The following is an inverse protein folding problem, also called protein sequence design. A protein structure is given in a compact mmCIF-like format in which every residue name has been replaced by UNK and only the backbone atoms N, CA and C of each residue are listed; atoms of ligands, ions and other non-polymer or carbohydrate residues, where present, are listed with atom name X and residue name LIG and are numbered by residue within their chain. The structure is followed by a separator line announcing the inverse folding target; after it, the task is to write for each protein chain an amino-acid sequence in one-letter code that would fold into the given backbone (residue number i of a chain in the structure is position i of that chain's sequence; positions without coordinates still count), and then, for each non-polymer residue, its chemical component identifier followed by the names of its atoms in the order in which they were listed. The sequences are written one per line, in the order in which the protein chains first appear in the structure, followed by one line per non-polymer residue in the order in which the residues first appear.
data_IF_770407679377
#
_entry.id   IF_770407679377
#
_cell.length_a   1.000
_cell.length_b   1.000
_cell.length_c   1.000
_cell.angle_alpha   90.00
_cell.angle_beta   90.00
_cell.angle_gamma   90.00
#
_symmetry.space_group_name_H-M   'P 1'
#
loop_
_entity.id
_entity.type
_entity.pdbx_description
1 polymer ?
#
# COMPACT_ATOMS: atom_id res chain seq x y z
N UNK A 1 19.24 26.26 -30.29
CA UNK A 1 18.28 25.47 -30.45
C UNK A 1 18.37 24.24 -28.93
N UNK A 2 16.99 24.40 -27.83
CA UNK A 2 17.34 24.54 -26.65
C UNK A 2 16.78 22.99 -25.86
N UNK A 3 18.13 22.04 -26.33
CA UNK A 3 18.30 20.79 -26.19
C UNK A 3 17.73 20.32 -24.65
N UNK A 4 17.31 21.26 -23.44
CA UNK A 4 17.01 21.11 -22.25
C UNK A 4 15.21 20.67 -22.67
N UNK A 5 14.71 21.63 -22.86
CA UNK A 5 13.03 21.51 -23.07
C UNK A 5 12.81 20.10 -24.13
N UNK A 6 13.53 19.79 -24.93
CA UNK A 6 12.80 18.56 -25.35
C UNK A 6 13.06 17.54 -24.67
N UNK A 7 14.18 16.74 -23.79
CA UNK A 7 14.55 16.20 -22.81
C UNK A 7 13.62 16.22 -21.72
N UNK A 8 12.67 17.30 -21.30
CA UNK A 8 11.66 17.72 -20.68
C UNK A 8 10.64 17.03 -21.26
N UNK A 9 10.05 17.76 -22.33
CA UNK A 9 8.97 16.66 -22.90
C UNK A 9 8.55 15.65 -23.01
N UNK A 10 9.94 15.14 -23.82
CA UNK A 10 10.30 13.42 -23.89
C UNK A 10 9.94 12.68 -22.38
N UNK A 11 10.80 13.46 -21.50
CA UNK A 11 10.33 12.81 -19.92
C UNK A 11 8.94 12.79 -19.98
N UNK A 12 7.89 13.84 -19.88
CA UNK A 12 6.49 13.98 -19.46
C UNK A 12 5.90 13.02 -20.72
N UNK A 13 6.05 12.55 -21.41
CA UNK A 13 5.41 11.76 -22.54
C UNK A 13 5.71 10.28 -21.93
N UNK A 14 6.82 10.05 -22.06
CA UNK A 14 7.31 8.55 -21.14
C UNK A 14 6.61 8.50 -20.22
N UNK A 15 6.25 9.40 -18.97
CA UNK A 15 5.69 9.27 -17.58
C UNK A 15 4.41 8.96 -18.19
N UNK A 16 3.30 9.96 -19.11
CA UNK A 16 2.31 9.39 -19.13
C UNK A 16 1.76 8.15 -19.75
N UNK A 17 2.77 7.67 -20.53
CA UNK A 17 2.69 6.36 -21.27
C UNK A 17 3.11 5.24 -19.71
N UNK A 18 3.83 5.30 -19.52
CA UNK A 18 4.12 4.24 -18.26
C UNK A 18 2.79 4.35 -16.77
N UNK A 19 2.44 5.43 -16.85
CA UNK A 19 0.86 5.66 -15.83
C UNK A 19 0.09 4.69 -16.38
N UNK A 20 -0.37 4.79 -17.40
CA UNK A 20 -1.05 3.96 -18.59
C UNK A 20 -0.34 2.32 -18.72
N UNK A 21 0.49 2.24 -18.62
CA UNK A 21 0.98 0.96 -18.76
C UNK A 21 0.94 0.16 -17.23
N UNK A 22 1.46 0.84 -16.06
CA UNK A 22 0.87 0.58 -14.81
C UNK A 22 -0.30 0.34 -14.90
N UNK A 23 -1.28 0.56 -14.75
CA UNK A 23 -2.64 0.29 -14.91
C UNK A 23 -3.20 -1.14 -15.67
N UNK A 24 -2.24 -1.30 -16.78
CA UNK A 24 -2.56 -2.57 -17.49
C UNK A 24 -2.63 -3.66 -16.65
N UNK A 25 -0.90 -3.60 -15.92
CA UNK A 25 -0.85 -4.53 -15.23
C UNK A 25 -1.41 -5.39 -14.46
N UNK A 26 -1.97 -4.18 -13.42
CA UNK A 26 -3.46 -4.92 -12.59
C UNK A 26 -4.42 -4.97 -12.92
N UNK A 27 -4.56 -4.05 -14.45
CA UNK A 27 -6.33 -4.86 -14.89
C UNK A 27 -5.57 -6.46 -15.49
N UNK A 28 -4.47 -6.66 -15.92
CA UNK A 28 -4.08 -8.11 -16.35
C UNK A 28 -4.09 -9.07 -14.82
N UNK A 29 -3.97 -8.74 -13.73
CA UNK A 29 -3.69 -9.52 -12.50
C UNK A 29 -5.62 -9.57 -12.26
N UNK A 30 -6.15 -8.66 -11.63
CA UNK A 30 -7.75 -8.27 -11.90
C UNK A 30 -8.36 -9.13 -12.68
N UNK A 31 -8.01 -9.00 -14.02
CA UNK A 31 -9.20 -10.13 -14.82
C UNK A 31 -9.02 -11.80 -14.82
N UNK A 32 -7.92 -11.87 -14.48
CA UNK A 32 -7.05 -13.20 -14.04
C UNK A 32 -7.77 -13.82 -13.00
N UNK A 33 -7.90 -12.97 -11.71
CA UNK A 33 -8.26 -13.70 -10.65
C UNK A 33 -9.89 -13.27 -10.68
N UNK A 34 -10.28 -12.43 -11.18
CA UNK A 34 -12.38 -12.16 -11.46
C UNK A 34 -12.66 -14.10 -11.81
N UNK A 35 -11.85 -14.44 -13.00
CA UNK A 35 -12.12 -15.75 -12.77
C UNK A 35 -12.40 -16.59 -12.04
N UNK A 36 -11.95 -16.53 -10.60
CA UNK A 36 -11.85 -17.60 -9.45
C UNK A 36 -12.99 -17.11 -8.02
N UNK A 37 -13.31 -15.90 -8.44
CA UNK A 37 -14.30 -15.35 -7.65
C UNK A 37 -15.12 -16.05 -6.96
N UNK A 38 -15.29 -16.26 -5.91
CA UNK A 38 -16.51 -16.97 -5.19
C UNK A 38 -16.27 -19.14 -5.08
N UNK A 39 -15.01 -19.23 -5.67
CA UNK A 39 -14.72 -20.12 -5.78
C UNK A 39 -13.88 -21.08 -4.84
N UNK A 40 -13.78 -20.32 -3.42
CA UNK A 40 -13.23 -20.76 -2.36
C UNK A 40 -11.68 -21.44 -2.31
N UNK A 41 -10.99 -21.39 -3.43
CA UNK A 41 -9.41 -21.40 -3.70
C UNK A 41 -8.70 -20.28 -4.05
N UNK A 42 -8.08 -19.62 -2.52
CA UNK A 42 -7.55 -18.66 -2.17
C UNK A 42 -6.23 -18.54 -3.17
N UNK A 43 -5.74 -19.95 -3.32
CA UNK A 43 -4.38 -20.42 -3.78
C UNK A 43 -4.32 -20.00 -5.62
N UNK A 44 -5.10 -20.77 -5.90
CA UNK A 44 -5.51 -20.36 -7.15
C UNK A 44 -5.83 -18.99 -7.86
N UNK A 45 -6.31 -18.25 -7.19
CA UNK A 45 -6.51 -17.04 -7.84
C UNK A 45 -5.55 -16.05 -7.36
N UNK A 46 -4.75 -16.06 -6.57
CA UNK A 46 -3.46 -15.91 -6.24
C UNK A 46 -2.87 -16.00 -7.42
N UNK A 47 -2.07 -17.45 -7.57
CA UNK A 47 -1.32 -17.78 -8.30
C UNK A 47 -1.98 -17.46 -10.06
N UNK A 48 -3.03 -17.59 -10.09
CA UNK A 48 -3.41 -16.64 -11.87
C UNK A 48 -3.09 -15.62 -11.58
N UNK A 49 -3.35 -14.27 -10.68
CA UNK A 49 -3.26 -12.86 -10.53
C UNK A 49 -1.48 -12.59 -10.47
N UNK A 50 -0.75 -12.99 -9.95
CA UNK A 50 1.00 -13.45 -10.15
C UNK A 50 1.37 -13.85 -11.07
N UNK A 51 0.79 -14.97 -12.07
CA UNK A 51 1.43 -14.74 -13.48
C UNK A 51 0.94 -14.00 -14.30
N UNK A 52 0.01 -13.86 -14.28
CA UNK A 52 -1.03 -12.37 -15.24
C UNK A 52 0.04 -11.00 -14.83
N UNK A 53 0.44 -10.80 -13.92
CA UNK A 53 0.92 -9.40 -13.21
C UNK A 53 2.44 -9.46 -13.95
N UNK A 54 3.05 -10.77 -13.51
CA UNK A 54 4.66 -11.27 -13.99
C UNK A 54 4.89 -10.65 -15.18
N UNK A 55 3.89 -11.39 -16.42
CA UNK A 55 3.60 -11.34 -17.76
C UNK A 55 3.81 -10.31 -18.17
N UNK A 56 2.63 -9.38 -17.71
CA UNK A 56 2.53 -8.19 -18.31
C UNK A 56 3.56 -7.34 -18.08
N UNK A 57 4.96 -7.23 -16.93
CA UNK A 57 5.55 -6.21 -16.55
C UNK A 57 6.62 -6.67 -18.09
N UNK A 58 7.02 -7.91 -18.45
CA UNK A 58 8.00 -8.26 -19.14
C UNK A 58 7.88 -7.15 -20.68
N UNK A 59 6.84 -7.05 -21.17
CA UNK A 59 6.32 -6.09 -22.00
C UNK A 59 6.59 -4.62 -21.86
N UNK A 60 6.97 -4.11 -20.92
CA UNK A 60 7.20 -3.05 -20.60
C UNK A 60 8.61 -2.15 -20.72
N UNK A 61 8.90 -0.99 -21.41
CA UNK A 61 10.34 -0.62 -21.50
C UNK A 61 11.01 0.25 -20.00
N UNK A 62 11.16 -0.72 -19.29
CA UNK A 62 11.74 -0.19 -17.78
C UNK A 62 12.85 -1.25 -17.41
N UNK A 63 13.68 -1.09 -16.80
CA UNK A 63 14.85 -1.47 -15.75
C UNK A 63 14.24 -2.19 -14.50
N UNK A 64 13.01 -2.70 -13.90
CA UNK A 64 12.44 -2.28 -12.75
C UNK A 64 12.66 -3.43 -11.93
N UNK A 65 12.37 -3.03 -10.41
CA UNK A 65 12.98 -4.01 -9.20
C UNK A 65 12.39 -4.10 -8.01
N UNK A 66 11.60 -5.22 -7.82
CA UNK A 66 10.47 -5.06 -7.44
C UNK A 66 10.88 -5.29 -5.23
N UNK A 67 10.63 -4.42 -5.14
CA UNK A 67 11.31 -4.42 -3.86
C UNK A 67 9.86 -4.70 -2.39
N UNK A 68 9.00 -4.62 -2.21
CA UNK A 68 7.66 -5.38 -2.67
C UNK A 68 6.92 -6.23 -3.12
N UNK A 69 6.98 -7.27 -2.48
CA UNK A 69 5.93 -8.76 -3.53
C UNK A 69 5.65 -9.83 -2.87
N UNK A 70 5.86 -10.88 -3.52
CA UNK A 70 5.28 -11.89 -2.80
C UNK A 70 5.99 -12.72 -1.80
N UNK A 71 6.91 -12.47 -1.23
CA UNK A 71 7.90 -12.58 -0.16
C UNK A 71 9.37 -12.44 -0.76
N UNK A 72 10.14 -13.49 0.00
CA UNK A 72 11.61 -13.74 -0.46
C UNK A 72 12.01 -14.94 -1.42
N UNK A 73 12.99 -14.51 -1.95
CA UNK A 73 13.38 -15.45 -3.41
C UNK A 73 13.30 -17.14 -3.35
N UNK A 74 13.23 -17.49 -2.45
CA UNK A 74 12.77 -18.94 -1.93
C UNK A 74 11.51 -19.78 -1.41
N UNK A 75 11.08 -18.23 -1.33
CA UNK A 75 9.67 -18.76 -1.11
C UNK A 75 8.22 -18.49 -2.09
N UNK A 76 8.49 -17.52 -2.71
CA UNK A 76 7.69 -17.20 -4.01
C UNK A 76 8.43 -17.34 -5.77
N UNK A 77 7.69 -18.13 -6.37
CA UNK A 77 8.31 -18.35 -8.19
C UNK A 77 8.37 -17.12 -8.44
N UNK A 78 7.46 -15.85 -8.18
CA UNK A 78 7.55 -15.09 -9.42
C UNK A 78 7.44 -13.56 -8.18
N UNK A 79 7.81 -12.64 -8.58
CA UNK A 79 7.44 -11.11 -8.36
C UNK A 79 8.29 -11.47 -6.77
N UNK A 80 8.90 -12.16 -6.85
CA UNK A 80 9.93 -12.08 -5.49
C UNK A 80 10.66 -10.62 -5.06
N UNK A 81 10.95 -10.33 -3.84
CA UNK A 81 11.47 -9.29 -3.76
C UNK A 81 13.21 -9.35 -4.04
N UNK A 82 13.45 -8.26 -4.97
CA UNK A 82 14.73 -8.23 -5.50
C UNK A 82 14.92 -8.52 -7.15
N UNK A 83 13.60 -9.39 -7.34
CA UNK A 83 13.48 -10.16 -8.58
C UNK A 83 13.27 -8.79 -10.07
N UNK A 84 14.34 -8.73 -10.66
CA UNK A 84 14.14 -7.83 -11.94
C UNK A 84 12.96 -7.99 -13.09
N UNK A 85 12.44 -7.11 -13.16
CA UNK A 85 10.95 -7.04 -14.29
C UNK A 85 11.07 -5.90 -15.33
N UNK A 86 10.37 -6.33 -16.60
CA UNK A 86 10.51 -4.77 -17.19
C UNK A 86 11.08 -5.68 -18.65
N UNK A 87 11.27 -5.50 -20.18
CA UNK A 87 11.55 -5.73 -21.11
C UNK A 87 12.98 -4.38 -21.27
N UNK A 88 13.01 -3.77 -20.86
CA UNK A 88 14.56 -3.08 -21.29
C UNK A 88 15.57 -2.84 -19.76
N UNK A 89 16.13 -4.39 -19.48
CA UNK A 89 17.31 -4.63 -18.59
C UNK A 89 18.22 -3.53 -18.92
N UNK A 90 18.60 -3.08 -18.21
CA UNK A 90 19.95 -1.66 -18.38
C UNK A 90 19.76 -0.66 -19.60
N UNK A 91 18.79 -0.80 -20.01
CA UNK A 91 18.22 0.25 -21.06
C UNK A 91 16.99 1.13 -21.23
N UNK A 92 15.94 1.11 -19.61
CA UNK A 92 15.21 1.16 -19.74
C UNK A 92 14.51 2.20 -18.14
N UNK A 93 14.40 3.03 -17.67
CA UNK A 93 14.36 3.87 -16.70
C UNK A 93 13.81 3.02 -15.07
N UNK A 94 15.31 2.81 -14.52
CA UNK A 94 15.58 2.14 -13.03
C UNK A 94 14.44 2.47 -12.27
N UNK A 95 13.67 1.50 -11.94
CA UNK A 95 12.22 1.74 -10.93
C UNK A 95 11.96 1.00 -9.78
N UNK A 96 11.94 1.07 -8.75
CA UNK A 96 11.65 0.58 -7.49
C UNK A 96 10.02 0.20 -7.82
N UNK A 97 9.58 -1.26 -7.65
CA UNK A 97 7.95 -1.74 -7.76
C UNK A 97 8.13 -2.30 -6.32
N UNK A 98 6.17 -2.07 -6.04
CA UNK A 98 5.58 -2.67 -4.38
C UNK A 98 4.55 -2.87 -5.38
N UNK A 99 4.39 -4.26 -4.72
CA UNK A 99 2.80 -4.87 -5.52
C UNK A 99 2.38 -5.95 -5.06
N UNK A 100 1.53 -6.27 -4.66
CA UNK A 100 0.09 -7.26 -4.44
C UNK A 100 -0.88 -7.43 -5.90
N UNK A 101 -0.03 -8.81 -6.03
CA UNK A 101 -1.28 -8.91 -7.76
C UNK A 101 -2.62 -9.32 -7.27
N UNK A 102 -2.79 -9.68 -6.18
CA UNK A 102 -4.35 -9.86 -5.32
C UNK A 102 -4.54 -9.52 -4.08
N UNK A 103 -4.32 -8.34 -3.58
CA UNK A 103 -4.90 -7.76 -2.24
C UNK A 103 -5.97 -7.99 -1.69
N UNK A 104 -6.30 -9.20 -0.47
CA UNK A 104 -7.64 -9.76 -0.41
C UNK A 104 -8.22 -11.51 -1.11
N UNK A 105 -7.01 -12.05 -0.89
CA UNK A 105 -7.48 -13.55 -1.07
C UNK A 105 -8.57 -14.30 -0.85
N UNK A 106 -8.46 -14.11 0.07
CA UNK A 106 -9.72 -14.43 0.99
C UNK A 106 -11.19 -13.82 -0.02
N UNK A 107 -10.64 -12.90 0.06
CA UNK A 107 -12.21 -11.75 -0.14
C UNK A 107 -12.23 -12.21 -1.60
N UNK A 108 -11.68 -12.25 -2.84
CA UNK A 108 -11.80 -13.17 -3.58
C UNK A 108 -12.42 -14.21 -3.90
N UNK A 109 -11.77 -15.07 -2.61
CA UNK A 109 -12.22 -16.89 -2.75
C UNK A 109 -13.86 -16.76 -2.76
N UNK A 110 -14.36 -15.55 -1.88
CA UNK A 110 -15.21 -15.93 -0.78
C UNK A 110 -16.49 -14.78 -1.52
N UNK A 111 -15.94 -14.35 -2.92
CA UNK A 111 -16.87 -13.18 -3.43
C UNK A 111 -17.55 -12.04 -2.46
N UNK A 112 -16.71 -11.31 -1.72
CA UNK A 112 -16.66 -10.82 -0.84
C UNK A 112 -16.22 -9.42 -1.63
N UNK A 113 -16.40 -7.85 -1.17
CA UNK A 113 -15.74 -6.85 -1.69
C UNK A 113 -15.03 -5.65 -1.56
N UNK A 114 -14.14 -5.54 -2.33
CA UNK A 114 -13.05 -4.62 -2.42
C UNK A 114 -11.62 -5.72 -2.52
N UNK A 115 -11.70 -6.70 -3.11
CA UNK A 115 -10.41 -7.22 -3.32
C UNK A 115 -9.52 -6.62 -4.61
N UNK A 116 -8.29 -6.24 -4.74
CA UNK A 116 -7.63 -5.34 -5.31
C UNK A 116 -6.44 -5.64 -5.73
N UNK A 117 -5.89 -5.74 -7.43
CA UNK A 117 -4.87 -6.08 -8.44
C UNK A 117 -3.89 -4.57 -7.52
N UNK A 118 -3.03 -4.24 -7.07
CA UNK A 118 -1.89 -3.09 -6.56
C UNK A 118 -0.66 -3.02 -6.87
N UNK A 119 -0.15 -1.60 -7.18
CA UNK A 119 0.97 -1.58 -7.92
C UNK A 119 1.20 -0.33 -6.97
N UNK A 120 2.85 -0.18 -6.78
CA UNK A 120 3.40 1.38 -6.63
C UNK A 120 4.87 1.44 -7.72
N UNK A 121 4.76 2.16 -8.49
CA UNK A 121 6.47 2.56 -8.98
C UNK A 121 6.19 3.97 -8.59
N UNK A 122 8.07 4.00 -8.39
CA UNK A 122 8.64 5.07 -8.13
C UNK A 122 9.97 4.88 -8.98
N UNK A 123 11.17 6.17 -8.78
CA UNK A 123 12.52 6.01 -9.22
C UNK A 123 13.70 5.06 -8.35
N UNK A 124 14.26 4.19 -8.88
CA UNK A 124 15.29 3.50 -7.56
C UNK A 124 15.51 4.55 -6.47
N UNK A 125 15.49 3.48 -5.48
CA UNK A 125 15.87 3.75 -3.75
C UNK A 125 14.65 4.89 -3.28
N UNK A 126 13.36 5.04 -4.19
CA UNK A 126 12.19 6.02 -3.54
C UNK A 126 11.18 4.87 -2.87
N UNK A 127 10.93 3.95 -2.88
CA UNK A 127 10.20 3.21 -1.99
C UNK A 127 11.27 2.06 -1.03
N UNK A 128 10.66 2.36 0.34
CA UNK A 128 11.07 1.82 1.92
C UNK A 128 10.47 0.09 0.84
N UNK A 129 12.19 -0.63 1.18
CA UNK A 129 11.86 -2.22 0.79
C UNK A 129 11.88 -2.54 2.73
N UNK A 130 10.44 -2.81 2.62
CA UNK A 130 9.85 -3.28 3.94
C UNK A 130 9.95 -4.87 4.32
N UNK A 131 10.90 -5.12 5.42
CA UNK A 131 10.48 -6.56 5.64
C UNK A 131 9.58 -7.65 5.69
N UNK A 132 8.86 -7.96 5.30
CA UNK A 132 7.77 -9.17 5.42
C UNK A 132 7.83 -9.42 7.07
N UNK A 133 6.75 -8.54 7.86
CA UNK A 133 6.39 -8.37 9.10
C UNK A 133 4.94 -7.39 9.08
N UNK A 134 4.88 -7.40 10.44
CA UNK A 134 3.54 -6.20 10.67
C UNK A 134 3.95 -5.15 10.86
N UNK A 135 2.97 -3.67 10.58
CA UNK A 135 3.55 -3.01 10.83
C UNK A 135 1.65 -1.97 11.44
N UNK A 136 2.14 -1.25 12.63
CA UNK A 136 1.39 -0.10 12.97
C UNK A 136 0.40 0.51 12.12
N UNK A 137 -0.17 1.20 11.86
CA UNK A 137 -0.93 2.27 10.74
C UNK A 137 -1.55 3.23 11.59
N UNK A 138 -1.67 3.79 10.88
CA UNK A 138 -2.38 5.27 10.85
C UNK A 138 -2.92 6.21 9.89
N UNK A 139 -3.80 6.52 9.60
CA UNK A 139 -3.99 7.27 7.97
C UNK A 139 -5.00 8.25 8.08
N UNK A 140 -4.78 9.34 7.71
CA UNK A 140 -5.97 10.56 7.24
C UNK A 140 -6.22 10.62 5.74
N UNK A 141 -6.86 10.92 5.01
CA UNK A 141 -7.05 11.84 3.90
C UNK A 141 -6.13 13.09 3.85
N UNK A 142 -6.80 13.79 2.12
CA UNK A 142 -6.11 14.90 2.22
C UNK A 142 -7.27 16.37 3.26
N UNK A 143 -6.12 17.56 2.99
CA UNK A 143 -6.57 18.60 3.70
C UNK A 143 -6.87 18.92 5.22
N UNK A 144 -6.42 18.08 5.83
CA UNK A 144 -5.87 18.34 7.17
C UNK A 144 -4.40 18.54 7.36
N UNK A 145 -4.18 19.57 8.77
CA UNK A 145 -2.65 20.28 8.61
C UNK A 145 -1.99 18.71 8.78
N UNK A 146 -0.98 19.23 8.65
CA UNK A 146 0.74 18.51 8.51
C UNK A 146 1.01 18.29 10.03
N UNK A 147 1.43 16.76 10.19
CA UNK A 147 1.08 16.52 11.61
C UNK A 147 0.07 16.24 12.79
N UNK A 148 -1.26 16.31 11.78
CA UNK A 148 -2.23 15.85 12.61
C UNK A 148 -2.46 14.29 13.38
N UNK A 149 -2.10 13.38 12.60
CA UNK A 149 -1.97 12.00 12.92
C UNK A 149 -0.50 12.05 13.82
N UNK A 150 -0.30 11.09 14.59
CA UNK A 150 0.81 10.31 15.59
C UNK A 150 0.87 9.15 16.00
N UNK A 151 1.46 8.07 15.52
CA UNK A 151 1.19 6.98 16.11
C UNK A 151 2.16 6.53 17.41
N UNK A 152 3.10 7.79 18.16
CA UNK A 152 3.24 8.23 19.47
C UNK A 152 2.06 8.42 20.54
N UNK A 153 1.02 8.91 20.01
CA UNK A 153 -0.06 9.41 21.03
C UNK A 153 -1.24 8.23 21.25
N UNK A 154 -2.06 8.42 21.55
CA UNK A 154 -3.05 7.17 21.75
C UNK A 154 -4.14 7.34 20.89
N UNK A 155 -5.12 5.85 20.17
CA UNK A 155 -6.02 6.42 19.16
C UNK A 155 -7.30 7.36 20.02
N UNK A 156 -7.09 7.66 20.82
CA UNK A 156 -8.28 8.82 21.28
C UNK A 156 -7.90 10.22 21.16
N UNK A 157 -6.46 10.15 21.28
CA UNK A 157 -5.92 11.70 20.98
C UNK A 157 -5.90 12.11 19.66
N UNK A 158 -5.15 10.98 18.29
CA UNK A 158 -5.28 11.15 17.28
C UNK A 158 -6.48 11.47 16.62
N UNK A 159 -7.83 11.23 17.27
CA UNK A 159 -9.13 11.01 17.06
C UNK A 159 -9.67 12.43 17.47
N UNK A 160 -8.83 12.94 18.57
CA UNK A 160 -9.74 14.54 18.89
C UNK A 160 -8.96 15.31 18.31
N UNK A 161 -7.59 14.99 17.66
CA UNK A 161 -7.00 16.16 16.79
C UNK A 161 -7.87 16.18 15.29
N UNK A 162 -8.53 14.92 14.77
CA UNK A 162 -9.32 15.03 13.59
C UNK A 162 -10.38 15.65 13.64
N UNK A 163 -10.98 15.60 13.98
CA UNK A 163 -12.19 15.76 15.04
C UNK A 163 -12.22 17.28 15.49
N UNK A 164 -11.39 17.90 15.93
CA UNK A 164 -11.07 19.25 16.19
C UNK A 164 -11.01 20.30 14.47
N UNK A 165 -9.71 19.62 14.01
CA UNK A 165 -9.69 20.02 12.25
C UNK A 165 -10.83 19.90 11.72
N UNK A 166 -11.67 19.25 12.00
CA UNK A 166 -12.62 19.24 11.38
C UNK A 166 -14.01 19.82 11.25
N UNK A 167 -13.96 20.45 12.65
CA UNK A 167 -15.09 21.47 13.60
C UNK A 167 -16.08 20.12 13.68
N UNK A 168 -15.71 18.84 14.26
CA UNK A 168 -16.97 18.05 14.39
C UNK A 168 -16.61 17.63 16.14
N UNK A 169 -17.69 16.57 16.51
CA UNK A 169 -17.50 16.07 18.06
C UNK A 169 -16.79 14.48 17.54
N UNK A 170 -15.97 13.91 18.62
CA UNK A 170 -15.11 12.73 18.10
C UNK A 170 -15.98 11.74 17.72
N UNK A 171 -17.29 11.64 18.08
CA UNK A 171 -18.47 10.83 17.63
C UNK A 171 -18.90 10.56 16.56
N UNK A 172 -18.56 11.74 15.43
CA UNK A 172 -18.62 11.81 14.18
C UNK A 172 -17.84 11.77 13.39
N UNK A 173 -16.34 10.57 14.01
CA UNK A 173 -15.46 10.08 13.40
C UNK A 173 -15.80 8.97 13.27
N UNK A 174 -15.47 8.69 11.94
CA UNK A 174 -15.63 7.55 11.51
C UNK A 174 -13.92 6.74 11.30
N UNK A 175 -13.92 5.69 11.71
CA UNK A 175 -12.41 4.60 11.56
C UNK A 175 -12.64 3.59 11.07
N UNK A 176 -11.86 3.22 9.89
CA UNK A 176 -11.62 1.80 9.24
C UNK A 176 -10.64 1.40 10.17
N UNK A 177 -10.76 -0.08 10.58
CA UNK A 177 -10.16 -1.14 11.41
C UNK A 177 -10.13 -2.19 10.93
N UNK A 178 -9.08 -3.10 10.64
CA UNK A 178 -8.98 -4.91 10.19
C UNK A 178 -9.97 -5.00 11.56
N UNK A 179 -10.76 -6.32 11.21
CA UNK A 179 -11.67 -6.95 12.40
C UNK A 179 -11.22 -8.29 12.63
N UNK A 180 -9.75 -7.88 13.45
CA UNK A 180 -8.82 -9.24 14.03
C UNK A 180 -8.73 -8.63 15.52
N UNK A 181 -8.61 -10.33 15.98
CA UNK A 181 -8.76 -9.98 17.87
C UNK A 181 -7.75 -9.08 18.35
N UNK A 182 -6.37 -9.10 17.73
CA UNK A 182 -5.19 -8.00 18.24
C UNK A 182 -6.00 -6.54 18.17
N UNK A 183 -6.93 -6.22 17.57
CA UNK A 183 -7.61 -4.68 17.39
C UNK A 183 -9.07 -4.69 18.63
N UNK A 184 -9.00 -5.54 19.54
CA UNK A 184 -10.31 -5.22 20.29
C UNK A 184 -10.09 -3.98 20.96
N UNK A 185 -8.74 -4.15 21.48
CA UNK A 185 -8.54 -2.68 22.35
C UNK A 185 -8.39 -1.47 21.79
N UNK A 186 -8.30 -1.66 20.55
CA UNK A 186 -8.38 -0.34 19.62
C UNK A 186 -9.81 -0.04 19.77
N UNK A 187 -10.56 -0.98 19.04
CA UNK A 187 -12.09 -1.00 18.67
C UNK A 187 -12.79 -0.87 19.82
N UNK A 188 -12.45 -1.29 20.92
CA UNK A 188 -13.27 -0.75 22.26
C UNK A 188 -12.55 1.04 22.87
N UNK A 189 -11.41 1.24 22.84
CA UNK A 189 -11.36 2.67 23.29
C UNK A 189 -12.03 3.34 22.11
N UNK A 190 -12.20 3.02 21.02
CA UNK A 190 -12.66 4.38 19.64
C UNK A 190 -14.15 3.64 19.92
N UNK A 191 -14.94 3.04 20.38
CA UNK A 191 -16.27 2.68 20.53
C UNK A 191 -16.46 3.85 21.57
N UNK A 192 -15.15 3.57 22.61
CA UNK A 192 -15.77 4.38 23.64
C UNK A 192 -15.88 5.97 23.99
N UNK A 193 -15.37 6.30 22.85
CA UNK A 193 -15.20 7.84 22.47
C UNK A 193 -16.80 8.18 21.64
N UNK A 194 -17.06 6.95 21.34
CA UNK A 194 -18.60 6.95 20.33
C UNK A 194 -18.38 7.49 19.24
N UNK A 195 -17.22 6.37 18.31
CA UNK A 195 -16.65 6.78 17.26
C UNK A 195 -17.59 5.77 16.24
N UNK A 196 -17.76 6.22 15.14
CA UNK A 196 -18.37 4.98 14.47
C UNK A 196 -16.89 4.25 13.98
N UNK A 197 -17.14 2.91 13.87
CA UNK A 197 -15.94 2.04 13.42
C UNK A 197 -16.63 1.13 12.30
N UNK A 198 -15.47 1.51 11.24
CA UNK A 198 -16.07 0.31 9.85
C UNK A 198 -14.74 -1.01 10.21
N UNK A 199 -15.45 -2.15 9.77
CA UNK A 199 -14.77 -2.96 10.25
C UNK A 199 -15.08 -4.26 9.13
N UNK A 200 -13.32 -4.38 8.07
CA UNK A 200 -12.95 -4.54 7.43
C UNK A 200 -12.27 -5.77 7.85
N UNK A 201 -12.56 -6.92 7.03
CA UNK A 201 -12.70 -8.01 7.24
C UNK A 201 -11.27 -8.98 6.50
N UNK A 202 -10.30 -7.88 5.60
CA UNK A 202 -9.50 -8.20 4.86
C UNK A 202 -8.99 -6.51 3.77
N UNK A 203 -7.78 -6.62 3.51
CA UNK A 203 -8.01 -5.26 2.35
C UNK A 203 -7.66 -3.93 3.03
N UNK A 204 -6.48 -4.17 3.84
CA UNK A 204 -6.04 -2.84 4.22
C UNK A 204 -5.42 -1.83 3.47
N UNK A 205 -5.04 -2.18 2.45
CA UNK A 205 -4.77 -1.00 1.07
C UNK A 205 -5.92 -0.46 0.62
N UNK A 206 -7.06 -1.32 0.42
CA UNK A 206 -8.20 -0.70 0.55
C UNK A 206 -8.96 0.57 1.98
N UNK A 207 -9.02 -0.23 2.74
CA UNK A 207 -9.41 0.01 3.91
C UNK A 207 -8.81 1.74 4.16
N UNK A 208 -7.40 1.80 3.67
CA UNK A 208 -6.64 2.86 3.81
C UNK A 208 -6.80 3.95 2.42
N UNK A 209 -6.50 3.69 1.55
CA UNK A 209 -7.62 4.19 0.36
C UNK A 209 -8.83 5.09 0.50
N UNK A 210 -9.73 4.60 1.09
CA UNK A 210 -11.22 4.86 1.23
C UNK A 210 -10.86 6.02 1.96
N UNK A 211 -10.04 6.23 2.92
CA UNK A 211 -10.16 7.59 3.52
C UNK A 211 -9.92 8.82 2.38
N UNK A 212 -9.38 8.85 1.22
CA UNK A 212 -9.54 9.70 0.21
C UNK A 212 -10.20 10.00 -0.64
N UNK A 213 -11.30 9.03 -0.52
CA UNK A 213 -12.53 8.92 -1.05
C UNK A 213 -13.73 9.84 -0.82
N UNK A 214 -14.32 10.67 -1.29
CA UNK A 214 -15.46 12.14 -0.89
C UNK A 214 -16.31 10.76 -0.75
N UNK A 215 -16.54 9.87 -1.20
CA UNK A 215 -18.63 9.27 -1.47
C UNK A 215 -17.82 7.90 -0.38
N UNK A 216 -16.79 7.87 0.34
CA UNK A 216 -17.01 7.03 1.82
C UNK A 216 -17.40 8.21 2.74
N UNK A 217 -17.76 7.06 4.22
CA UNK A 217 -17.49 8.37 5.09
C UNK A 217 -16.69 7.57 6.46
N UNK A 218 -15.54 7.19 5.88
CA UNK A 218 -14.52 7.03 6.76
C UNK A 218 -13.88 8.25 6.86
N UNK A 219 -13.03 8.84 7.75
CA UNK A 219 -12.32 9.85 8.35
C UNK A 219 -11.06 9.55 8.32
N UNK A 220 -10.81 8.09 9.00
CA UNK A 220 -9.20 7.88 9.28
C UNK A 220 -9.08 6.33 9.04
N UNK A 221 -8.15 5.72 8.97
CA UNK A 221 -7.59 4.20 9.20
C UNK A 221 -7.06 4.41 10.63
N UNK A 222 -7.21 3.22 11.42
CA UNK A 222 -5.74 2.18 12.31
C UNK A 222 -5.60 1.13 11.97
N UNK A 223 -4.83 0.62 12.82
CA UNK A 223 -4.91 -0.84 13.01
C UNK A 223 -3.23 -1.20 12.47
N UNK A 224 -2.85 -2.61 12.95
CA UNK A 224 -1.56 -3.30 12.17
C UNK A 224 -2.09 -4.40 11.24
N UNK A 225 -1.61 -4.34 10.50
CA UNK A 225 -1.16 -5.17 9.25
C UNK A 225 0.21 -5.21 8.74
N UNK A 226 0.18 -5.58 7.22
CA UNK A 226 1.53 -5.85 6.94
C UNK A 226 2.08 -4.84 6.76
N UNK A 227 3.58 -5.03 6.92
CA UNK A 227 4.26 -3.79 6.33
C UNK A 227 4.58 -3.49 4.48
N UNK A 228 4.81 -4.70 4.45
CA UNK A 228 4.18 -4.15 2.60
C UNK A 228 3.35 -3.66 2.19
N UNK A 229 2.12 -4.13 2.39
CA UNK A 229 0.36 -2.93 2.25
C UNK A 229 0.84 -1.63 2.95
N UNK A 230 1.88 -1.50 4.10
CA UNK A 230 1.59 -0.23 4.70
C UNK A 230 2.65 0.70 3.80
N UNK A 231 3.45 -0.15 2.56
CA UNK A 231 4.37 1.00 1.62
C UNK A 231 3.50 0.95 0.21
N UNK A 232 2.75 0.14 0.01
CA UNK A 232 1.28 0.39 -0.83
C UNK A 232 0.50 1.28 -0.75
N UNK A 233 0.08 1.34 0.14
CA UNK A 233 -0.78 2.60 0.78
C UNK A 233 -0.48 4.25 1.22
N UNK A 234 1.26 3.65 1.94
CA UNK A 234 1.76 4.88 2.06
C UNK A 234 2.03 5.88 0.02
N UNK A 235 2.39 4.77 -0.62
CA UNK A 235 2.26 5.53 -2.11
C UNK A 235 1.23 5.99 -3.00
N UNK A 236 0.04 5.19 -2.22
CA UNK A 236 -1.29 5.60 -3.14
C UNK A 236 -1.54 7.21 -2.24
N UNK A 237 -1.50 7.31 -1.08
CA UNK A 237 -1.39 8.68 -0.57
C UNK A 237 -0.42 9.87 -0.67
N UNK A 238 0.73 9.20 -0.99
CA UNK A 238 1.59 10.34 -1.87
C UNK A 238 1.03 11.03 -2.96
N UNK A 239 0.15 10.09 -3.70
CA UNK A 239 -0.15 10.85 -5.12
C UNK A 239 -1.51 11.30 -4.72
N UNK A 240 -2.09 11.28 -3.68
CA UNK A 240 -3.69 12.23 -3.54
C UNK A 240 -3.65 13.05 -2.39
N UNK A 241 -1.97 13.29 -1.71
CA UNK A 241 -1.95 14.12 -0.65
C UNK A 241 -2.36 13.48 0.95
N UNK A 242 -2.62 12.54 1.22
CA UNK A 242 -3.21 12.22 2.43
C UNK A 242 -1.92 11.79 3.66
N UNK A 243 -2.13 11.56 4.68
CA UNK A 243 -0.86 11.36 5.70
C UNK A 243 -0.36 10.02 6.30
N UNK A 244 0.48 9.50 6.44
CA UNK A 244 0.58 8.13 7.11
C UNK A 244 1.29 8.38 7.99
N UNK A 245 1.36 7.50 9.07
CA UNK A 245 2.60 6.67 9.73
C UNK A 245 2.23 5.56 9.91
N UNK A 246 3.26 5.15 9.77
CA UNK A 246 3.51 3.37 10.07
C UNK A 246 4.87 3.12 11.24
N UNK A 247 4.76 1.78 11.88
CA UNK A 247 5.93 1.59 12.63
C UNK A 247 6.26 -0.19 12.70
N UNK A 248 7.02 -0.37 12.48
CA UNK A 248 7.15 -2.10 11.90
C UNK A 248 6.83 -2.49 13.63
N UNK A 249 6.47 -3.76 13.66
CA UNK A 249 6.18 -4.61 14.75
C UNK A 249 6.54 -6.22 14.23
N UNK A 250 7.45 -6.58 15.08
CA UNK A 250 8.49 -7.52 15.25
C UNK A 250 8.17 -8.78 16.02
N UNK A 251 7.19 -9.97 15.83
CA UNK A 251 6.82 -10.91 16.43
C UNK A 251 8.15 -11.61 16.97
N UNK A 252 8.69 -11.70 16.10
CA UNK A 252 10.34 -12.63 16.96
C UNK A 252 11.53 -12.00 16.66
N UNK A 253 12.47 -12.62 16.94
CA UNK A 253 14.19 -12.40 16.62
C UNK A 253 14.80 -13.06 15.07
N UNK A 254 13.54 -13.58 14.50
CA UNK A 254 14.12 -13.86 12.95
C UNK A 254 13.81 -12.85 11.90
N UNK A 255 12.42 -11.88 12.36
CA UNK A 255 11.86 -10.65 12.14
C UNK A 255 13.14 -9.73 12.46
N UNK A 256 13.26 -9.27 12.97
CA UNK A 256 14.19 -8.41 13.94
C UNK A 256 15.59 -8.20 12.80
N UNK A 257 16.11 -9.82 12.50
CA UNK A 257 17.58 -10.24 11.43
C UNK A 257 17.23 -9.68 10.41
N UNK A 258 15.93 -10.08 9.71
CA UNK A 258 15.37 -9.43 8.02
C UNK A 258 15.79 -8.09 8.15
N UNK A 259 14.58 -7.72 9.34
CA UNK A 259 15.31 -6.04 8.89
C UNK A 259 16.14 -5.57 8.69
N UNK A 260 17.17 -6.08 9.79
CA UNK A 260 18.35 -5.98 10.14
C UNK A 260 19.12 -6.04 8.27
N UNK A 261 19.09 -6.72 7.99
CA UNK A 261 19.84 -7.15 6.46
C UNK A 261 18.72 -6.34 5.14
N UNK A 262 17.95 -5.57 5.70
CA UNK A 262 17.47 -4.45 4.40
C UNK A 262 18.21 -2.74 5.28
N UNK A 263 18.83 -2.67 6.28
CA UNK A 263 19.68 -1.70 6.67
C UNK A 263 18.36 -0.72 8.02
N UNK A 264 17.48 -1.54 8.26
CA UNK A 264 16.18 -1.17 9.77
C UNK A 264 17.07 -1.09 10.71
N UNK A 265 18.25 0.08 11.63
CA UNK A 265 18.68 -0.45 12.62
C UNK A 265 17.99 0.18 13.67
N UNK A 266 16.73 1.32 13.65
CA UNK A 266 16.03 1.47 14.57
C UNK A 266 14.29 1.06 14.34
N UNK A 267 14.12 -0.16 15.41
CA UNK A 267 13.16 -1.28 15.13
C UNK A 267 11.87 -0.23 15.77
N UNK A 268 11.93 0.75 16.64
CA UNK A 268 10.63 1.93 17.24
C UNK A 268 10.74 2.89 16.60
N UNK A 269 11.14 2.61 14.78
CA UNK A 269 11.05 4.25 14.42
C UNK A 269 9.53 4.44 13.56
N UNK A 270 9.17 5.64 13.92
CA UNK A 270 7.91 5.94 13.55
C UNK A 270 8.26 6.54 11.78
N UNK A 271 8.14 5.91 11.10
CA UNK A 271 7.91 6.40 9.36
C UNK A 271 6.63 6.88 9.07
N UNK A 272 7.14 7.91 8.65
CA UNK A 272 6.03 9.32 7.79
C UNK A 272 5.90 8.56 6.54
N UNK A 273 4.65 9.11 6.12
CA UNK A 273 4.67 9.18 4.35
C UNK A 273 5.99 9.13 2.87
N UNK A 274 6.75 10.33 3.60
CA UNK A 274 8.13 10.74 2.87
C UNK A 274 8.96 9.46 3.12
N UNK A 275 8.96 8.95 4.23
CA UNK A 275 9.73 7.46 4.61
C UNK A 275 9.54 6.09 4.01
N UNK A 276 8.89 6.12 3.38
CA UNK A 276 7.75 4.75 2.76
C UNK A 276 8.16 4.65 1.41
N UNK A 277 7.48 6.14 1.16
CA UNK A 277 7.57 6.23 -0.54
C UNK A 277 7.75 7.90 -0.94
N UNK A 278 8.93 7.94 -1.44
CA UNK A 278 9.80 9.03 -1.76
C UNK A 278 9.19 10.13 -2.92
N UNK A 279 9.30 10.78 -3.36
CA UNK A 279 9.70 11.41 -4.58
C UNK A 279 8.24 11.48 -5.46
N UNK A 280 8.05 11.79 -6.67
CA UNK A 280 6.46 11.21 -7.74
C UNK A 280 6.89 9.40 -7.16
N UNK A 281 5.90 9.42 -7.20
CA UNK A 281 5.03 8.30 -7.12
C UNK A 281 3.80 7.50 -8.51
N UNK A 282 3.94 7.07 -8.28
CA UNK A 282 3.00 5.81 -9.60
C UNK A 282 2.29 5.00 -8.92
N UNK A 283 0.66 5.37 -8.60
CA UNK A 283 0.31 4.01 -8.50
C UNK A 283 -1.11 3.65 -8.95
N UNK A 284 -1.12 2.38 -8.84
CA UNK A 284 -2.21 1.73 -9.74
C UNK A 284 -2.99 0.59 -9.03
N UNK A 285 -4.27 0.78 -8.75
CA UNK A 285 -5.22 -0.18 -8.46
C UNK A 285 -6.59 -0.65 -9.48
N UNK A 286 -6.50 -2.00 -9.29
CA UNK A 286 -8.00 -2.29 -9.98
C UNK A 286 -8.47 -3.62 -9.07
N UNK A 287 -10.03 -2.94 -8.89
CA UNK A 287 -11.17 -4.19 -8.32
C UNK A 287 -11.51 -4.73 -9.01
#
# INVERSE_FOLDING_TARGET
MNTAGAADELANELDRVLVLEMVRVTEKAAIAASKLIGRGDEKAADAAAVEAMRRAFDKLYIDGTVVIGEGERDEAPMLYIGEKVGGAPGKGPKIDIALDPLEGTTITAKAGPNALAVLAAAEEGNLLNAPDTYMDKIAVGPGYPEGIIDLAKSPSDNVRAVAEAKGVDPSEIIVCVLDRSRHNDLIAELRGLGCGVVLIGDGDVAGVIAVTDENTTIDMYMGQGGAPEGVLAAAALRCVGGQFNGRLVFRNDEEKARAAKWGIEDLDRIYKLEDLAKGDCIFAATG
#
